data_IF_171370957403
#
_entry.id   IF_171370957403
#
_cell.length_a   1.000
_cell.length_b   1.000
_cell.length_c   1.000
_cell.angle_alpha   90.00
_cell.angle_beta   90.00
_cell.angle_gamma   90.00
#
_symmetry.space_group_name_H-M   'P 1'
#
loop_
_entity.id
_entity.type
_entity.pdbx_description
1 polymer ?
#
# COMPACT_ATOMS: atom_id res chain seq x y z
N UNK A 1 19.97 -0.71 -16.38
CA UNK A 1 18.71 0.74 -15.78
C UNK A 1 19.64 1.49 -15.63
N UNK A 2 19.10 2.86 -16.16
CA UNK A 2 20.14 4.16 -15.90
C UNK A 2 19.18 4.64 -14.85
N UNK A 3 20.16 5.66 -13.89
CA UNK A 3 20.03 6.04 -12.72
C UNK A 3 18.92 7.01 -13.23
N UNK A 4 17.82 6.92 -12.46
CA UNK A 4 16.95 8.13 -12.62
C UNK A 4 17.88 9.53 -11.64
N UNK A 5 18.68 10.51 -12.42
CA UNK A 5 19.41 11.88 -11.84
C UNK A 5 18.14 12.50 -11.18
N UNK A 6 17.63 12.32 -10.16
CA UNK A 6 16.51 12.98 -9.74
C UNK A 6 17.06 13.56 -8.42
N UNK A 7 17.23 15.27 -8.50
CA UNK A 7 17.48 16.05 -7.10
C UNK A 7 16.85 15.92 -6.28
N UNK A 8 17.58 15.69 -5.41
CA UNK A 8 17.08 15.44 -3.27
C UNK A 8 15.48 16.53 -3.36
N UNK A 9 15.74 17.78 -3.95
CA UNK A 9 15.05 18.61 -3.87
C UNK A 9 14.00 18.53 -4.55
N UNK A 10 13.55 17.54 -5.40
CA UNK A 10 12.60 17.25 -6.39
C UNK A 10 11.94 16.04 -5.62
N UNK A 11 12.17 15.15 -4.46
CA UNK A 11 11.70 14.09 -3.37
C UNK A 11 10.87 14.87 -2.69
N UNK A 12 9.58 14.55 -2.85
CA UNK A 12 8.51 14.82 -1.69
C UNK A 12 8.14 13.96 -0.78
N UNK A 13 8.50 13.85 0.64
CA UNK A 13 8.05 12.73 1.54
C UNK A 13 6.96 13.12 2.16
N UNK A 14 6.16 11.91 2.87
CA UNK A 14 5.18 11.81 3.21
C UNK A 14 4.83 10.67 4.23
N UNK A 15 4.27 10.87 5.49
CA UNK A 15 4.21 9.54 6.13
C UNK A 15 3.28 8.75 5.91
N UNK A 16 2.74 9.28 5.09
CA UNK A 16 2.01 8.98 4.47
C UNK A 16 1.97 7.20 3.71
N UNK A 17 3.29 7.38 2.92
CA UNK A 17 3.64 5.96 2.54
C UNK A 17 5.26 5.53 3.28
N UNK A 18 5.03 5.09 4.54
CA UNK A 18 5.70 4.38 5.78
C UNK A 18 5.06 3.22 5.72
N UNK A 19 5.55 2.24 6.18
CA UNK A 19 5.46 0.96 6.08
C UNK A 19 4.36 0.54 7.41
N UNK A 20 3.53 -0.52 7.10
CA UNK A 20 2.45 -0.79 8.24
C UNK A 20 3.18 -0.41 9.68
N UNK A 21 2.57 0.52 10.63
CA UNK A 21 3.40 0.55 12.08
C UNK A 21 2.85 -0.83 12.86
N UNK A 22 4.15 -1.56 13.46
CA UNK A 22 3.87 -2.69 14.03
C UNK A 22 3.81 -2.53 15.79
N UNK A 23 3.84 -0.98 16.12
CA UNK A 23 3.65 -0.31 17.53
C UNK A 23 4.51 -1.66 18.66
N UNK A 24 4.06 -1.98 19.25
CA UNK A 24 4.66 -2.89 20.60
C UNK A 24 5.52 -4.25 19.97
N UNK A 25 5.74 -4.26 18.60
CA UNK A 25 5.99 -5.63 18.10
C UNK A 25 7.17 -5.06 16.87
N UNK A 26 7.43 -3.58 17.34
CA UNK A 26 8.64 -3.30 16.31
C UNK A 26 10.05 -3.34 17.39
N UNK A 27 11.12 -4.46 16.56
CA UNK A 27 12.17 -4.81 17.12
C UNK A 27 11.83 -6.43 17.75
N UNK A 28 10.69 -6.66 17.65
CA UNK A 28 10.32 -8.01 18.39
C UNK A 28 10.60 -9.31 17.78
N UNK A 29 11.15 -10.37 18.21
CA UNK A 29 10.95 -11.94 16.80
C UNK A 29 9.78 -12.11 16.96
N UNK A 30 9.43 -12.44 15.01
CA UNK A 30 8.44 -12.59 14.91
C UNK A 30 7.29 -13.31 15.47
N UNK A 31 8.14 -14.73 16.75
CA UNK A 31 7.11 -15.69 16.62
C UNK A 31 7.16 -15.45 18.24
N UNK A 32 7.13 -14.72 18.38
CA UNK A 32 7.07 -14.15 19.77
C UNK A 32 5.82 -13.04 20.03
N UNK A 33 5.35 -12.16 18.73
CA UNK A 33 4.01 -11.74 18.30
C UNK A 33 3.07 -12.47 17.90
N UNK A 34 3.38 -13.45 16.94
CA UNK A 34 2.69 -14.46 15.97
C UNK A 34 2.51 -15.70 16.89
N UNK A 35 2.09 -15.19 17.96
CA UNK A 35 1.26 -17.04 18.92
C UNK A 35 0.76 -17.78 17.93
N UNK A 36 1.07 -19.23 18.59
CA UNK A 36 -0.14 -20.31 17.65
C UNK A 36 -1.26 -20.06 17.84
N UNK A 37 -2.16 -19.42 19.01
CA UNK A 37 -3.02 -19.00 19.32
C UNK A 37 -3.72 -18.33 18.25
N UNK A 38 -2.88 -16.72 18.26
CA UNK A 38 -3.25 -15.95 17.29
C UNK A 38 -3.20 -16.10 15.75
N UNK A 39 -2.37 -17.10 15.61
CA UNK A 39 -2.24 -17.72 14.01
C UNK A 39 -3.37 -18.74 13.75
N UNK A 40 -4.02 -19.15 14.80
CA UNK A 40 -5.23 -20.30 14.46
C UNK A 40 -6.31 -19.04 14.74
N UNK A 41 -6.71 -17.85 15.03
CA UNK A 41 -7.46 -17.06 14.77
C UNK A 41 -7.37 -16.51 13.19
N UNK A 42 -6.29 -15.92 13.10
CA UNK A 42 -6.13 -15.70 11.66
C UNK A 42 -6.56 -16.75 10.63
N UNK A 43 -6.65 -17.82 11.23
CA UNK A 43 -7.02 -18.99 10.04
C UNK A 43 -8.08 -19.15 10.05
N UNK A 44 -8.92 -18.79 10.87
CA UNK A 44 -10.04 -18.95 11.07
C UNK A 44 -11.31 -18.12 10.20
N UNK A 45 -10.65 -16.83 10.82
CA UNK A 45 -11.38 -15.27 9.75
C UNK A 45 -9.89 -15.03 8.97
N UNK A 46 -9.77 -15.00 7.78
CA UNK A 46 -8.88 -15.19 7.18
C UNK A 46 -8.70 -13.64 6.55
N UNK A 47 -10.34 -12.72 6.46
CA UNK A 47 -10.63 -11.75 5.57
C UNK A 47 -11.04 -11.14 6.42
N UNK A 48 -11.49 -11.36 7.55
CA UNK A 48 -12.25 -9.71 8.64
C UNK A 48 -10.74 -9.80 9.41
N UNK A 49 -10.46 -10.74 10.51
CA UNK A 49 -9.18 -10.68 11.50
C UNK A 49 -8.05 -10.10 10.98
N UNK A 50 -7.48 -11.16 9.96
CA UNK A 50 -5.82 -10.43 8.97
C UNK A 50 -6.33 -8.70 8.61
N UNK A 51 -7.38 -8.52 7.91
CA UNK A 51 -7.41 -7.16 7.55
C UNK A 51 -7.14 -6.13 8.11
N UNK A 52 -8.03 -6.57 9.42
CA UNK A 52 -8.54 -5.48 10.57
C UNK A 52 -7.76 -5.33 12.03
N UNK A 53 -7.14 -6.47 12.01
CA UNK A 53 -5.91 -6.55 12.87
C UNK A 53 -5.03 -5.58 13.03
N UNK A 54 -5.42 -4.98 14.12
CA UNK A 54 -3.62 -4.45 14.51
C UNK A 54 -3.23 -5.01 15.34
N UNK A 55 -1.51 -4.45 15.74
CA UNK A 55 -0.85 -5.10 16.64
C UNK A 55 -1.10 -4.16 17.93
N UNK A 56 -0.69 -4.33 19.53
CA UNK A 56 -1.16 -3.19 20.23
C UNK A 56 0.19 -1.79 19.78
N UNK A 57 -0.37 -1.23 19.85
CA UNK A 57 -0.46 0.61 19.34
C UNK A 57 0.31 0.25 18.15
N UNK A 58 -0.33 -0.39 17.26
CA UNK A 58 -0.10 -0.41 15.80
C UNK A 58 -1.11 0.15 14.92
N UNK A 59 -0.87 -0.14 13.47
CA UNK A 59 -1.74 -0.09 12.43
C UNK A 59 -2.07 -1.28 11.77
N UNK A 60 -3.28 -1.57 11.29
CA UNK A 60 -4.09 -2.47 10.53
C UNK A 60 -3.90 -2.10 9.05
N UNK A 61 -3.73 -3.16 8.35
CA UNK A 61 -3.76 -3.02 6.54
C UNK A 61 -4.57 -2.82 5.62
N UNK A 62 -5.99 -2.54 6.45
CA UNK A 62 -6.88 -1.39 6.12
C UNK A 62 -7.01 0.20 6.55
N UNK A 63 -6.24 0.47 7.59
CA UNK A 63 -5.58 1.73 7.93
C UNK A 63 -4.44 2.32 6.83
N UNK A 64 -3.91 1.34 6.38
CA UNK A 64 -2.82 1.78 5.41
C UNK A 64 -3.60 1.82 4.11
N UNK A 65 -4.29 0.88 3.60
CA UNK A 65 -5.02 0.99 1.92
C UNK A 65 -5.73 2.71 2.68
N UNK A 66 -6.57 2.56 3.14
CA UNK A 66 -7.09 3.98 3.59
C UNK A 66 -6.26 5.08 3.59
N UNK A 67 -5.19 5.50 4.05
CA UNK A 67 -3.88 6.33 4.44
C UNK A 67 -3.26 6.71 2.97
N UNK A 68 -3.06 5.41 2.38
CA UNK A 68 -2.07 5.39 1.14
C UNK A 68 -2.96 5.91 -0.42
N UNK A 69 -4.71 5.56 -0.46
CA UNK A 69 -5.51 5.73 -1.35
C UNK A 69 -5.64 7.51 -1.14
N UNK A 70 -5.48 7.93 0.06
CA UNK A 70 -5.85 9.17 0.06
C UNK A 70 -4.65 9.81 0.07
N UNK A 71 -3.84 9.43 0.09
CA UNK A 71 -2.35 10.07 -0.64
C UNK A 71 -2.59 10.08 -1.89
N UNK A 72 -2.73 9.01 -2.23
CA UNK A 72 -2.70 9.08 -4.23
C UNK A 72 -3.83 10.10 -4.76
N UNK A 73 -4.84 10.21 -4.02
CA UNK A 73 -6.28 10.84 -4.49
C UNK A 73 -5.84 12.41 -4.16
N UNK A 74 -5.27 12.86 -3.38
CA UNK A 74 -4.82 14.49 -2.55
C UNK A 74 -3.64 15.19 -3.24
N UNK A 75 -2.56 14.53 -3.41
CA UNK A 75 -1.19 14.63 -3.51
C UNK A 75 -0.83 14.26 -5.31
N UNK A 76 -1.40 12.42 -4.88
CA UNK A 76 -0.57 12.26 -6.48
C UNK A 76 -1.31 12.61 -7.93
N UNK A 77 -2.68 12.35 -8.14
CA UNK A 77 -3.33 12.10 -9.10
C UNK A 77 -3.40 14.01 -9.51
N UNK A 78 -3.52 14.64 -8.49
CA UNK A 78 -3.85 16.49 -8.98
C UNK A 78 -2.89 16.72 -9.71
N UNK A 79 -1.37 15.92 -9.81
CA UNK A 79 -0.26 16.30 -10.06
C UNK A 79 0.27 16.09 -11.54
N UNK A 80 -0.48 14.45 -11.82
CA UNK A 80 -0.11 13.35 -12.65
C UNK A 80 -0.41 14.09 -14.13
N UNK A 81 0.46 13.46 -14.99
CA UNK A 81 -0.03 14.25 -16.63
C UNK A 81 0.89 12.74 -17.34
N UNK A 82 0.10 12.57 -18.52
CA UNK A 82 0.38 11.77 -19.54
C UNK A 82 2.31 11.39 -19.82
N UNK A 83 2.60 12.52 -19.88
CA UNK A 83 4.09 12.91 -20.47
C UNK A 83 5.29 12.93 -19.00
N UNK A 84 4.20 12.69 -17.81
CA UNK A 84 5.01 12.65 -16.48
C UNK A 84 4.59 11.80 -15.51
N UNK A 85 4.76 10.84 -15.38
CA UNK A 85 4.56 9.58 -14.78
C UNK A 85 5.31 9.54 -12.93
N UNK A 86 4.30 10.13 -12.41
CA UNK A 86 4.41 9.59 -10.67
C UNK A 86 5.48 8.51 -10.20
N UNK A 87 6.20 8.71 -9.56
CA UNK A 87 7.33 7.76 -8.88
C UNK A 87 6.89 7.64 -7.35
N UNK A 88 6.29 6.92 -6.83
CA UNK A 88 6.35 6.70 -5.49
C UNK A 88 6.81 5.31 -4.82
N UNK A 89 7.73 5.67 -3.76
CA UNK A 89 8.70 4.74 -3.47
C UNK A 89 8.02 4.29 -1.74
N UNK A 90 7.81 3.29 -1.24
CA UNK A 90 7.63 2.63 -0.02
C UNK A 90 7.59 1.41 0.28
N UNK A 91 7.24 0.67 0.61
CA UNK A 91 7.37 -0.43 1.43
C UNK A 91 6.40 -1.79 1.12
N UNK A 92 6.76 -2.73 1.39
CA UNK A 92 6.22 -4.38 0.81
C UNK A 92 5.10 -4.38 1.37
N UNK A 93 4.64 -4.01 2.65
CA UNK A 93 3.00 -4.69 3.04
C UNK A 93 2.13 -3.10 2.58
N UNK A 94 2.55 -2.15 2.70
CA UNK A 94 2.12 -0.73 2.33
C UNK A 94 1.56 -0.61 0.90
N UNK A 95 2.64 -1.20 -0.32
CA UNK A 95 2.10 -0.87 -1.60
C UNK A 95 1.33 -2.68 -1.56
N UNK A 96 1.25 -3.64 -1.03
CA UNK A 96 0.37 -4.55 -0.96
C UNK A 96 -1.21 -4.27 -0.83
N UNK A 97 -1.02 -3.27 0.58
CA UNK A 97 -2.35 -2.49 0.58
C UNK A 97 -3.15 -1.67 -0.18
N UNK A 98 -2.40 -1.23 -0.57
CA UNK A 98 -2.66 -0.07 -1.81
C UNK A 98 -2.99 -0.80 -3.33
N UNK A 99 -2.39 -1.73 -3.74
CA UNK A 99 -2.39 -2.55 -5.01
C UNK A 99 -3.83 -2.82 -4.89
N UNK A 100 -4.43 -3.60 -3.60
CA UNK A 100 -5.73 -4.47 -3.21
C UNK A 100 -6.72 -3.45 -3.30
N UNK A 101 -6.52 -2.03 -2.29
CA UNK A 101 -7.56 -1.22 -2.92
C UNK A 101 -7.59 -0.62 -4.10
N UNK A 102 -6.37 -0.52 -4.49
CA UNK A 102 -6.78 0.20 -5.95
C UNK A 102 -7.75 -0.79 -6.84
N UNK A 103 -7.04 -1.97 -6.56
CA UNK A 103 -7.83 -3.11 -7.55
C UNK A 103 -9.34 -3.66 -7.37
N UNK A 104 -9.66 -3.27 -6.10
CA UNK A 104 -10.84 -2.92 -5.32
C UNK A 104 -10.36 -5.12 -5.00
N UNK A 105 -10.29 -5.37 -5.01
CA UNK A 105 -9.84 -6.57 -4.53
C UNK A 105 -10.42 -7.21 -3.65
N UNK A 106 -10.34 -8.50 -3.20
CA UNK A 106 -10.86 -9.42 -1.72
C UNK A 106 -9.59 -9.14 -0.47
N UNK A 107 -9.62 -8.50 0.34
CA UNK A 107 -8.05 -8.46 1.40
C UNK A 107 -7.78 -9.48 1.75
N UNK A 108 -8.04 -10.97 0.87
CA UNK A 108 -7.02 -11.92 1.31
C UNK A 108 -5.73 -11.71 0.07
N UNK A 109 -5.87 -10.76 -0.82
CA UNK A 109 -5.23 -10.85 -2.12
C UNK A 109 -4.05 -10.44 -1.90
N UNK A 110 -3.83 -9.12 -0.91
CA UNK A 110 -2.27 -9.01 0.18
C UNK A 110 -1.46 -9.76 0.18
N UNK A 111 -1.89 -10.91 0.38
CA UNK A 111 -0.81 -12.16 0.52
C UNK A 111 -0.52 -12.81 -0.50
N UNK A 112 -1.14 -12.99 -1.70
CA UNK A 112 -0.72 -13.50 -3.00
C UNK A 112 -0.55 -12.56 -4.28
N UNK A 113 0.13 -11.02 -3.72
CA UNK A 113 0.87 -10.31 -4.65
C UNK A 113 1.98 -10.28 -4.43
N UNK A 114 2.79 -10.54 -4.74
CA UNK A 114 4.22 -11.16 -4.91
C UNK A 114 4.77 -9.82 -5.11
N UNK A 115 5.54 -9.18 -3.96
CA UNK A 115 6.94 -7.78 -4.14
C UNK A 115 8.11 -7.74 -3.58
N UNK A 116 8.88 -7.91 -4.71
CA UNK A 116 10.44 -8.11 -4.19
C UNK A 116 10.92 -6.87 -3.60
N UNK A 117 12.23 -6.72 -3.10
CA UNK A 117 13.04 -5.46 -2.45
C UNK A 117 13.48 -5.05 -3.93
N UNK A 118 13.42 -3.75 -4.13
CA UNK A 118 13.26 -2.68 -4.91
C UNK A 118 12.99 -3.27 -6.20
N UNK A 119 12.41 -4.10 -6.52
CA UNK A 119 10.84 -4.25 -7.64
C UNK A 119 9.97 -3.09 -8.05
N UNK A 120 9.51 -2.97 -9.15
CA UNK A 120 8.96 -1.60 -9.99
C UNK A 120 7.51 -2.44 -10.20
N UNK A 121 6.28 -2.05 -9.68
CA UNK A 121 4.94 -1.93 -9.95
C UNK A 121 4.70 -0.85 -10.91
N UNK A 122 3.87 -0.85 -11.63
CA UNK A 122 3.31 0.15 -12.81
C UNK A 122 2.05 0.08 -12.96
N UNK A 123 1.21 1.15 -12.40
CA UNK A 123 -0.06 1.31 -12.59
C UNK A 123 -0.75 2.21 -13.42
N UNK A 124 -1.29 1.84 -14.14
CA UNK A 124 -2.46 3.25 -15.11
C UNK A 124 -3.64 3.73 -14.40
N UNK A 125 -3.92 5.08 -14.33
CA UNK A 125 -5.27 5.33 -13.92
C UNK A 125 -5.98 6.27 -14.97
N UNK A 126 -7.37 5.93 -14.97
CA UNK A 126 -8.39 6.49 -16.40
C UNK A 126 -9.47 7.16 -15.62
N UNK A 127 -9.46 8.49 -15.60
CA UNK A 127 -10.56 8.85 -14.74
C UNK A 127 -11.57 9.06 -15.44
N UNK A 128 -13.02 9.06 -14.73
CA UNK A 128 -14.09 8.72 -15.08
C UNK A 128 -14.30 10.01 -15.99
N UNK A 129 -15.47 9.68 -16.98
CA UNK A 129 -16.12 10.26 -18.08
C UNK A 129 -16.76 11.88 -17.71
N UNK A 130 -16.78 12.42 -16.55
CA UNK A 130 -17.35 13.40 -15.64
C UNK A 130 -16.36 13.83 -15.41
N UNK A 131 -14.85 13.53 -15.57
CA UNK A 131 -13.31 14.56 -14.51
C UNK A 131 -13.06 14.18 -13.36
N UNK A 132 -13.95 13.28 -12.78
CA UNK A 132 -13.92 13.18 -11.23
C UNK A 132 -12.60 11.89 -11.02
N UNK A 133 -11.91 12.68 -9.76
CA UNK A 133 -10.86 12.19 -9.87
C UNK A 133 -10.84 10.78 -8.90
N UNK A 134 -12.34 11.03 -8.07
CA UNK A 134 -12.53 9.85 -6.98
C UNK A 134 -12.85 8.62 -7.68
N UNK A 135 -13.37 8.38 -9.30
CA UNK A 135 -14.42 7.73 -9.51
C UNK A 135 -13.91 6.98 -11.02
N UNK A 136 -12.40 7.49 -11.25
CA UNK A 136 -11.75 7.23 -12.35
C UNK A 136 -11.34 5.21 -11.93
N UNK A 137 -10.70 4.47 -12.95
CA UNK A 137 -10.45 2.71 -12.73
C UNK A 137 -8.60 2.99 -12.76
N UNK A 138 -8.88 1.78 -12.20
CA UNK A 138 -6.80 1.59 -11.55
C UNK A 138 -6.71 0.60 -12.92
N UNK A 139 -5.78 0.11 -13.23
CA UNK A 139 -4.95 -1.33 -14.17
C UNK A 139 -3.67 -1.06 -13.87
N UNK A 140 -3.17 -2.57 -14.06
CA UNK A 140 -2.01 -3.29 -13.39
C UNK A 140 -1.56 -3.27 -15.34
N UNK A 141 -0.18 -2.01 -15.31
CA UNK A 141 0.43 -2.49 -16.46
C UNK A 141 1.85 -3.39 -16.56
N UNK A 142 2.80 -3.36 -15.29
CA UNK A 142 3.63 -4.29 -15.52
C UNK A 142 3.53 -4.27 -13.70
#
# INVERSE_FOLDING_TARGET
MAALEVKETELVQSEQLLELEQGEWEGRVRRECFTPELTAQFAADPWGLGWNFAPPGGESQRQVEERMLAYLREEVLPRLSPDAPAIVVSHGMAQKCLLRGLLNSLPTMSRNIAMGNTSVTEVGFLPSADGGVSDGTWHILR
#
